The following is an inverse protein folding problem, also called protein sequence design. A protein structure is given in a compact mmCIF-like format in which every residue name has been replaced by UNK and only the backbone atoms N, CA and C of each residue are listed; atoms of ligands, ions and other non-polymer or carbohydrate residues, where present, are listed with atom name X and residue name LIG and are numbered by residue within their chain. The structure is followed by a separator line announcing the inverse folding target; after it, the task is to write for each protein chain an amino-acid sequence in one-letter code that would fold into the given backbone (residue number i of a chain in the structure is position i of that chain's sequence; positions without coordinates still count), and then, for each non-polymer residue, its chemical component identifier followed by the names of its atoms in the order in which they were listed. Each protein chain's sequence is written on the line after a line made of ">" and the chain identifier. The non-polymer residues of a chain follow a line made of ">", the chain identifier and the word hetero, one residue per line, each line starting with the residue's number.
data_IF_465800591769
#
_entry.id   IF_465800591769
#
_cell.length_a   1.000
_cell.length_b   1.000
_cell.length_c   1.000
_cell.angle_alpha   90.00
_cell.angle_beta   90.00
_cell.angle_gamma   90.00
#
_symmetry.space_group_name_H-M   'P 1'
#
loop_
_entity.id
_entity.type
_entity.pdbx_description
1 polymer ?
#
# COMPACT_ATOMS: atom_id res chain seq x y z
N UNK A 1 15.74 88.43 37.16
CA UNK A 1 16.70 89.73 36.06
C UNK A 1 16.64 88.84 34.70
N UNK A 2 17.33 89.88 33.87
CA UNK A 2 17.57 89.42 32.61
C UNK A 2 18.35 88.59 32.70
N UNK A 3 19.13 87.79 33.48
CA UNK A 3 20.47 87.07 33.96
C UNK A 3 19.71 85.83 34.18
N UNK A 4 18.27 85.42 34.97
CA UNK A 4 17.40 84.69 35.00
C UNK A 4 16.74 84.13 33.74
N UNK A 5 16.34 85.49 32.91
CA UNK A 5 15.52 84.75 31.75
C UNK A 5 16.45 84.54 30.83
N UNK A 6 17.96 84.75 30.69
CA UNK A 6 18.99 84.33 29.99
C UNK A 6 19.55 82.88 30.39
N UNK A 7 19.32 82.38 31.47
CA UNK A 7 19.62 81.29 32.26
C UNK A 7 18.45 80.16 32.17
N UNK A 8 16.92 81.08 31.94
CA UNK A 8 15.95 79.70 31.69
C UNK A 8 16.34 79.67 30.16
N UNK A 9 16.41 80.87 28.95
CA UNK A 9 16.41 80.19 27.34
C UNK A 9 17.89 79.11 27.29
N UNK A 10 18.87 79.40 28.10
CA UNK A 10 19.97 78.28 28.12
C UNK A 10 19.36 77.28 28.40
N UNK A 11 18.80 76.97 29.45
CA UNK A 11 18.33 75.22 29.78
C UNK A 11 17.25 75.02 29.13
N UNK A 12 16.56 75.88 28.56
CA UNK A 12 15.50 75.37 27.50
C UNK A 12 15.56 75.04 25.93
N UNK A 13 17.34 75.27 25.84
CA UNK A 13 17.67 74.96 24.59
C UNK A 13 18.73 73.19 24.40
N UNK A 14 18.74 72.93 25.63
CA UNK A 14 19.66 71.81 26.10
C UNK A 14 19.00 70.34 25.90
N UNK A 15 17.58 70.36 25.95
CA UNK A 15 16.63 69.48 26.11
C UNK A 15 15.71 68.78 25.10
N UNK A 16 15.94 69.72 23.49
CA UNK A 16 14.73 69.47 23.01
C UNK A 16 15.45 69.14 21.46
N UNK A 17 15.54 67.64 21.53
CA UNK A 17 15.84 67.04 20.52
C UNK A 17 14.30 66.41 19.73
N UNK A 18 13.88 67.59 19.55
CA UNK A 18 12.21 66.89 18.88
C UNK A 18 12.10 67.56 17.65
N UNK A 19 11.34 66.68 16.78
CA UNK A 19 11.33 67.24 15.34
C UNK A 19 9.93 67.40 15.60
N UNK A 20 9.02 68.54 15.54
CA UNK A 20 7.69 68.44 15.37
C UNK A 20 7.18 68.52 13.82
N UNK A 21 7.07 67.42 13.18
CA UNK A 21 6.62 67.23 12.15
C UNK A 21 4.48 67.62 12.27
N UNK A 22 4.43 68.82 12.00
CA UNK A 22 3.26 69.13 11.50
C UNK A 22 2.64 69.03 10.27
N UNK A 23 2.41 68.06 10.45
CA UNK A 23 1.54 67.76 8.77
C UNK A 23 0.49 68.95 8.68
N UNK A 24 0.42 69.66 7.89
CA UNK A 24 -0.35 70.53 8.16
C UNK A 24 -1.61 70.18 7.03
N UNK A 25 -2.63 68.84 7.27
CA UNK A 25 -3.54 68.06 6.95
C UNK A 25 -4.32 67.72 7.71
N UNK A 26 -4.63 68.23 8.78
CA UNK A 26 -6.13 67.98 8.80
C UNK A 26 -6.58 69.56 9.95
N UNK A 27 -7.55 69.95 8.98
CA UNK A 27 -8.41 71.29 10.21
C UNK A 27 -8.91 70.42 11.01
N UNK A 28 -8.56 70.69 12.44
CA UNK A 28 -8.90 70.00 13.67
C UNK A 28 -10.40 70.84 13.70
N UNK A 29 -11.77 70.68 14.38
CA UNK A 29 -12.85 71.54 14.17
C UNK A 29 -12.98 72.25 15.99
N UNK A 30 -11.62 73.08 16.32
CA UNK A 30 -11.45 74.24 17.20
C UNK A 30 -11.72 73.25 18.80
N UNK A 31 -11.31 72.11 18.88
CA UNK A 31 -10.70 71.23 20.26
C UNK A 31 -9.54 70.18 20.07
N UNK A 32 -9.08 69.80 19.27
CA UNK A 32 -8.12 68.68 18.69
C UNK A 32 -7.31 68.75 17.99
N UNK A 33 -6.33 69.12 17.80
CA UNK A 33 -5.31 68.61 16.92
C UNK A 33 -4.26 67.83 17.18
N UNK A 34 -4.70 67.07 15.76
CA UNK A 34 -4.08 65.50 15.38
C UNK A 34 -2.90 65.82 15.33
N UNK A 35 -1.74 65.95 15.80
CA UNK A 35 -0.43 66.15 15.69
C UNK A 35 0.35 64.65 15.95
N UNK A 36 1.49 64.16 15.01
CA UNK A 36 2.28 63.14 15.40
C UNK A 36 3.66 63.82 16.14
N UNK A 37 3.61 63.97 17.41
CA UNK A 37 5.21 63.98 17.83
C UNK A 37 6.12 63.26 17.82
N UNK A 38 6.91 62.95 16.87
CA UNK A 38 8.16 62.04 16.92
C UNK A 38 9.21 62.26 18.15
N UNK A 39 9.40 62.31 19.43
CA UNK A 39 10.15 62.02 20.17
C UNK A 39 11.37 60.93 20.21
N UNK A 40 12.50 61.63 20.24
CA UNK A 40 13.80 60.51 19.94
C UNK A 40 13.93 60.93 21.65
N UNK A 41 13.78 59.85 22.32
CA UNK A 41 14.45 59.86 23.45
C UNK A 41 15.19 58.28 23.58
N UNK A 42 16.51 58.06 24.17
CA UNK A 42 16.95 56.73 24.08
C UNK A 42 15.77 55.94 24.25
N UNK A 43 16.74 54.58 23.78
CA UNK A 43 16.52 53.95 22.48
C UNK A 43 14.61 53.54 22.55
N UNK A 44 13.88 54.72 22.07
CA UNK A 44 12.70 54.63 21.96
C UNK A 44 12.11 55.71 20.66
N UNK A 45 11.42 55.05 20.10
CA UNK A 45 10.75 56.53 19.21
C UNK A 45 8.85 56.32 19.63
N UNK A 46 8.98 57.48 20.23
CA UNK A 46 7.30 57.62 21.10
C UNK A 46 6.59 58.31 19.79
N UNK A 47 5.40 57.69 19.62
CA UNK A 47 4.12 58.29 18.38
C UNK A 47 3.08 58.68 19.92
N UNK A 48 2.88 59.57 20.09
CA UNK A 48 1.94 60.07 20.94
C UNK A 48 0.61 60.63 19.85
N UNK A 49 -0.17 59.49 20.18
CA UNK A 49 -1.63 59.87 19.07
C UNK A 49 -2.13 61.23 20.49
N UNK A 50 -2.72 62.64 20.37
CA UNK A 50 -3.29 63.27 21.17
C UNK A 50 -4.34 63.54 21.39
N UNK A 51 -5.71 62.63 20.22
CA UNK A 51 -6.78 62.54 20.55
C UNK A 51 -7.33 62.71 21.75
N UNK A 52 -8.37 62.90 22.29
CA UNK A 52 -8.92 62.59 23.76
C UNK A 52 -9.63 61.28 23.86
N UNK A 53 -9.17 60.33 24.54
CA UNK A 53 -9.48 58.88 24.65
C UNK A 53 -8.60 58.08 23.47
N UNK A 54 -7.69 58.31 22.61
CA UNK A 54 -6.91 57.33 21.85
C UNK A 54 -5.53 57.13 22.50
N UNK A 55 -5.84 55.78 23.06
CA UNK A 55 -4.22 55.34 24.23
C UNK A 55 -2.73 55.72 23.26
N UNK A 56 -2.11 56.15 23.64
CA UNK A 56 -0.41 56.58 23.13
C UNK A 56 0.04 55.13 22.82
N UNK A 57 0.73 54.79 21.85
CA UNK A 57 1.67 53.93 21.10
C UNK A 57 3.08 54.11 21.29
N UNK A 58 4.28 53.00 21.70
CA UNK A 58 5.53 53.46 21.74
C UNK A 58 6.41 52.18 21.10
N UNK A 59 7.15 52.13 20.32
CA UNK A 59 8.06 51.56 19.80
C UNK A 59 9.38 51.61 20.49
N UNK A 60 9.98 50.64 21.06
CA UNK A 60 11.10 51.14 21.93
C UNK A 60 11.82 49.45 21.70
N UNK A 61 13.20 49.99 21.42
CA UNK A 61 14.27 49.18 21.38
C UNK A 61 14.72 48.98 23.12
N UNK A 62 14.84 47.37 23.43
CA UNK A 62 14.65 47.31 24.73
C UNK A 62 16.15 46.96 25.38
N UNK A 63 16.53 46.70 26.07
CA UNK A 63 18.49 46.60 26.76
C UNK A 63 18.63 45.29 26.44
N UNK A 64 17.75 44.57 26.03
CA UNK A 64 18.07 42.57 25.74
C UNK A 64 17.59 42.91 24.30
N UNK A 65 17.89 43.91 23.53
CA UNK A 65 17.79 44.05 22.28
C UNK A 65 16.86 43.62 21.53
N UNK A 66 15.69 43.43 22.21
CA UNK A 66 14.67 43.72 21.58
C UNK A 66 13.45 44.59 21.20
N UNK A 67 12.85 44.67 20.17
CA UNK A 67 11.49 45.54 19.97
C UNK A 67 10.23 45.66 20.40
N UNK A 68 9.91 46.73 21.33
CA UNK A 68 8.97 46.29 22.33
C UNK A 68 7.50 47.43 20.83
N UNK A 69 6.69 46.86 21.39
CA UNK A 69 5.84 47.88 20.73
C UNK A 69 4.53 47.81 22.36
N UNK A 70 4.64 49.16 22.97
CA UNK A 70 3.91 49.17 24.23
C UNK A 70 2.27 50.29 24.31
N UNK A 71 1.77 49.62 24.17
CA UNK A 71 -0.12 50.37 24.62
C UNK A 71 0.19 51.29 25.91
N UNK A 72 -0.36 51.69 25.53
CA UNK A 72 -0.30 53.05 26.91
C UNK A 72 -2.04 53.16 26.75
N UNK A 73 -2.64 52.88 28.18
CA UNK A 73 -4.39 52.91 28.15
C UNK A 73 -4.26 54.18 29.32
N UNK A 74 -3.68 54.62 30.27
CA UNK A 74 -3.56 55.94 30.61
C UNK A 74 -3.76 57.24 30.25
N UNK A 75 -3.78 57.79 29.01
CA UNK A 75 -3.44 58.57 28.45
C UNK A 75 -3.45 60.31 28.62
N UNK A 76 -2.20 59.71 30.24
CA UNK A 76 -1.84 61.09 30.99
C UNK A 76 -0.85 61.18 30.64
N UNK A 77 -0.05 61.20 29.37
CA UNK A 77 0.95 61.86 28.75
C UNK A 77 2.68 61.20 29.56
N UNK A 78 2.34 60.76 30.66
CA UNK A 78 3.42 60.24 32.04
C UNK A 78 4.23 58.69 31.63
N UNK A 79 4.37 58.98 30.42
CA UNK A 79 5.32 57.50 29.99
C UNK A 79 6.32 57.79 29.77
N UNK A 80 6.45 58.52 31.14
CA UNK A 80 8.16 58.72 31.67
C UNK A 80 8.29 57.49 32.53
N UNK A 81 9.61 56.30 32.17
CA UNK A 81 10.72 56.10 33.24
C UNK A 81 10.90 55.21 34.27
N UNK A 82 9.59 54.57 35.15
CA UNK A 82 9.45 53.80 36.03
C UNK A 82 8.90 52.61 35.58
N UNK A 83 7.66 52.89 34.82
CA UNK A 83 6.83 51.34 34.88
C UNK A 83 7.36 50.25 33.80
N UNK A 84 8.77 50.02 33.96
CA UNK A 84 8.49 48.90 32.78
C UNK A 84 8.21 47.74 32.84
N UNK A 85 7.34 47.34 33.02
CA UNK A 85 6.60 46.22 33.55
C UNK A 85 6.31 45.55 32.56
N UNK A 86 6.12 44.17 31.97
CA UNK A 86 5.75 43.12 30.92
C UNK A 86 4.33 43.29 30.44
N UNK A 87 3.53 43.65 31.66
CA UNK A 87 2.18 43.96 31.45
C UNK A 87 1.70 44.64 30.21
N UNK A 88 2.46 45.83 29.86
CA UNK A 88 1.86 46.48 28.92
C UNK A 88 2.65 46.19 27.62
N UNK A 89 3.35 45.22 27.54
CA UNK A 89 3.61 44.95 25.92
C UNK A 89 2.74 44.14 25.25
N UNK A 90 1.97 44.58 24.25
CA UNK A 90 1.11 43.87 23.19
C UNK A 90 1.97 42.79 22.30
N UNK A 91 3.08 42.98 21.69
CA UNK A 91 3.72 42.30 21.09
C UNK A 91 5.40 42.70 21.28
N UNK A 92 6.04 41.64 21.46
CA UNK A 92 7.64 41.82 22.07
C UNK A 92 7.84 41.34 20.48
N UNK A 93 9.27 41.72 19.82
CA UNK A 93 10.08 40.80 18.99
C UNK A 93 11.17 40.82 19.52
N UNK A 94 11.64 39.82 20.01
CA UNK A 94 12.89 38.97 20.52
C UNK A 94 13.90 38.31 19.50
N UNK A 95 15.09 39.09 19.75
CA UNK A 95 15.97 38.83 18.11
C UNK A 95 16.85 37.93 19.03
N UNK A 96 16.37 36.31 18.35
CA UNK A 96 17.74 35.39 19.30
C UNK A 96 18.75 35.21 18.89
N UNK A 97 19.13 36.12 18.27
CA UNK A 97 20.31 36.01 17.52
C UNK A 97 20.64 37.34 16.08
N UNK A 98 21.77 37.82 16.04
CA UNK A 98 21.87 38.63 14.58
C UNK A 98 21.08 37.96 13.45
N UNK A 99 20.08 39.00 13.33
CA UNK A 99 19.17 38.83 12.10
C UNK A 99 19.85 39.65 10.62
N UNK A 100 20.46 38.68 10.00
CA UNK A 100 21.10 38.81 9.09
C UNK A 100 19.65 38.80 7.94
N UNK A 101 19.85 40.41 7.68
CA UNK A 101 18.74 40.85 6.45
C UNK A 101 19.97 40.39 5.37
N UNK A 102 19.55 39.20 4.67
CA UNK A 102 20.01 38.59 3.21
C UNK A 102 19.66 39.49 2.08
N UNK A 103 19.97 40.51 1.80
CA UNK A 103 19.59 41.49 1.04
C UNK A 103 20.13 40.86 -0.53
N UNK A 104 20.07 39.50 -0.59
CA UNK A 104 20.18 39.02 -1.92
C UNK A 104 19.05 38.21 -2.17
N UNK A 105 18.41 38.64 -3.35
CA UNK A 105 17.11 38.13 -3.89
C UNK A 105 16.89 36.27 -4.65
N UNK A 106 16.51 35.67 -3.79
CA UNK A 106 16.26 34.24 -3.59
C UNK A 106 15.35 33.63 -2.80
N UNK A 107 15.80 34.25 -1.63
CA UNK A 107 14.52 33.09 -0.80
C UNK A 107 14.06 34.59 0.48
N UNK A 108 12.56 34.70 0.61
CA UNK A 108 12.30 35.46 1.45
C UNK A 108 11.96 34.79 2.53
N UNK A 109 12.53 34.95 3.51
CA UNK A 109 12.17 34.30 4.94
C UNK A 109 11.93 33.12 5.54
N UNK A 110 12.95 31.85 4.98
CA UNK A 110 13.44 30.73 5.82
C UNK A 110 13.12 30.66 7.76
N UNK A 111 11.74 31.37 7.79
CA UNK A 111 12.02 30.97 9.67
C UNK A 111 12.23 29.45 10.12
N UNK A 112 13.25 29.06 10.12
CA UNK A 112 13.90 28.02 10.75
C UNK A 112 13.14 28.09 12.11
N UNK A 113 12.34 26.62 11.84
CA UNK A 113 11.40 26.01 13.14
C UNK A 113 11.89 25.98 14.75
N UNK A 114 12.97 25.98 14.26
CA UNK A 114 14.20 25.84 15.77
C UNK A 114 13.61 26.91 17.11
N UNK A 115 12.76 27.99 16.48
CA UNK A 115 12.23 29.34 17.48
C UNK A 115 10.91 28.46 17.66
N UNK A 116 10.14 27.72 17.47
CA UNK A 116 8.98 27.25 17.72
C UNK A 116 8.85 26.06 18.44
N UNK A 117 9.87 25.35 19.09
CA UNK A 117 10.26 24.78 19.84
C UNK A 117 9.66 24.70 21.43
N UNK A 118 8.34 25.05 21.85
CA UNK A 118 8.19 25.30 23.20
C UNK A 118 6.79 25.42 23.20
N UNK A 119 6.61 24.69 24.43
CA UNK A 119 5.24 24.33 25.16
C UNK A 119 5.01 25.51 25.31
N UNK A 120 3.96 26.42 24.60
CA UNK A 120 3.35 27.72 24.74
C UNK A 120 3.45 28.71 23.58
N UNK A 121 4.14 28.10 22.18
CA UNK A 121 3.88 29.02 20.76
C UNK A 121 2.69 29.05 20.33
N UNK A 122 1.60 30.16 20.60
CA UNK A 122 0.62 30.19 19.93
C UNK A 122 -0.48 29.58 18.57
N UNK A 123 1.17 28.83 17.95
CA UNK A 123 0.97 28.00 16.57
C UNK A 123 0.65 26.59 17.15
N UNK A 124 -0.61 26.12 18.49
CA UNK A 124 -1.29 25.33 18.94
C UNK A 124 -1.73 24.24 17.36
N UNK A 125 -1.49 23.07 17.23
CA UNK A 125 -2.01 22.60 16.46
C UNK A 125 -0.81 22.29 15.31
N UNK A 126 0.34 22.87 14.84
CA UNK A 126 1.67 22.78 13.95
C UNK A 126 2.45 21.44 14.69
N UNK A 127 1.95 20.33 14.98
CA UNK A 127 2.62 18.88 15.05
C UNK A 127 3.33 18.69 14.19
N UNK A 128 4.91 18.56 14.54
CA UNK A 128 5.64 18.34 12.79
C UNK A 128 5.50 16.84 13.15
N UNK A 129 4.68 15.94 13.48
CA UNK A 129 4.07 14.79 13.42
C UNK A 129 2.69 14.50 13.23
N UNK A 130 1.94 15.76 12.72
CA UNK A 130 0.49 15.96 12.28
C UNK A 130 0.36 17.44 11.40
N UNK A 131 -0.33 16.75 10.37
CA UNK A 131 -0.68 17.68 8.93
C UNK A 131 -1.75 17.86 9.33
N UNK A 132 -2.64 18.91 9.48
CA UNK A 132 -4.24 18.88 9.25
C UNK A 132 -4.93 17.86 10.70
N UNK A 133 -4.50 17.52 12.10
CA UNK A 133 -4.11 16.86 12.87
C UNK A 133 -4.06 14.97 12.67
N UNK A 134 -3.97 14.61 11.37
CA UNK A 134 -3.54 13.42 10.92
C UNK A 134 -2.13 13.14 11.24
N UNK A 135 -1.75 12.12 12.29
CA UNK A 135 -0.75 11.47 12.70
C UNK A 135 0.65 11.22 12.17
N UNK A 136 1.40 11.44 12.11
CA UNK A 136 2.95 10.90 11.33
C UNK A 136 2.37 9.38 10.60
N UNK A 137 1.95 8.71 11.11
CA UNK A 137 1.46 7.53 11.07
C UNK A 137 0.53 7.11 9.95
N UNK A 138 -0.29 8.47 9.52
CA UNK A 138 -1.09 7.92 8.23
C UNK A 138 -0.45 8.39 7.26
N UNK A 139 0.96 9.05 6.85
CA UNK A 139 1.54 9.72 5.82
C UNK A 139 2.63 8.31 5.72
N UNK A 140 2.36 8.69 4.17
CA UNK A 140 3.35 7.45 3.43
C UNK A 140 4.72 8.36 3.40
N UNK A 141 6.15 7.90 4.27
CA UNK A 141 7.28 8.46 3.78
C UNK A 141 8.14 7.60 4.01
N UNK A 142 8.72 8.18 2.36
CA UNK A 142 9.80 7.27 1.46
C UNK A 142 11.03 7.12 2.27
N UNK A 143 11.52 8.13 3.48
CA UNK A 143 12.72 8.46 4.01
C UNK A 143 12.86 7.38 5.42
N UNK A 144 12.11 6.49 5.47
CA UNK A 144 12.18 5.82 6.88
C UNK A 144 12.03 4.44 6.75
N UNK A 145 12.58 3.99 5.34
CA UNK A 145 12.14 2.02 5.38
C UNK A 145 11.22 1.86 5.77
N UNK A 146 9.68 2.18 5.86
CA UNK A 146 8.90 1.58 6.62
C UNK A 146 7.28 1.71 5.50
N UNK A 147 7.57 0.28 5.06
CA UNK A 147 6.33 0.00 3.43
C UNK A 147 5.39 -0.19 3.85
N UNK A 148 4.76 0.14 4.82
CA UNK A 148 3.53 -0.44 5.51
C UNK A 148 2.13 0.54 5.00
N UNK A 149 1.42 0.32 4.51
CA UNK A 149 0.36 0.91 3.96
C UNK A 149 -1.17 0.54 5.12
N UNK A 150 -1.25 0.90 6.31
CA UNK A 150 -2.46 0.30 6.99
C UNK A 150 -3.94 0.94 6.38
N UNK A 151 -4.52 -0.17 6.53
CA UNK A 151 -5.75 -0.39 5.45
C UNK A 151 -6.90 -0.53 6.31
N UNK A 152 -6.67 -0.73 8.20
CA UNK A 152 -7.46 -1.30 8.91
C UNK A 152 -6.68 -1.46 10.32
N UNK A 153 -7.71 -1.83 11.43
CA UNK A 153 -7.97 -1.73 12.55
C UNK A 153 -6.97 -0.84 13.40
N UNK A 154 -7.80 -0.50 14.64
CA UNK A 154 -7.50 0.41 15.91
C UNK A 154 -7.03 0.04 16.90
N UNK A 155 -6.63 -1.84 17.14
CA UNK A 155 -6.30 -2.55 18.09
C UNK A 155 -4.84 -3.39 17.76
N UNK A 156 -4.03 -3.34 18.77
CA UNK A 156 -2.75 -3.95 18.80
C UNK A 156 -2.72 -5.22 18.88
N UNK A 157 -2.54 -5.46 17.65
CA UNK A 157 -1.98 -6.90 17.34
C UNK A 157 -3.36 -7.60 16.05
N UNK A 158 -4.13 -6.43 15.26
CA UNK A 158 -4.64 -6.38 13.90
C UNK A 158 -3.66 -5.86 13.06
N UNK A 159 -3.21 -6.07 12.05
CA UNK A 159 -2.95 -5.05 11.12
C UNK A 159 -3.41 -5.55 9.87
N UNK A 160 -4.20 -4.87 9.54
CA UNK A 160 -4.81 -4.86 7.84
C UNK A 160 -3.84 -3.68 7.18
N UNK A 161 -3.54 -4.14 5.97
CA UNK A 161 -2.33 -3.33 4.70
C UNK A 161 -1.78 -3.80 4.09
N UNK A 162 -0.75 -3.24 3.46
CA UNK A 162 -0.20 -3.57 1.87
C UNK A 162 1.54 -3.24 2.53
N UNK A 163 2.09 -4.17 2.59
CA UNK A 163 3.55 -3.84 2.55
C UNK A 163 4.90 -4.54 1.47
N UNK A 164 5.59 -3.44 1.24
CA UNK A 164 6.38 -3.63 0.25
C UNK A 164 7.56 -3.85 1.04
N UNK A 165 8.62 -4.71 1.13
CA UNK A 165 9.68 -5.14 1.36
C UNK A 165 11.01 -4.89 0.48
N UNK A 166 11.51 -3.93 0.09
CA UNK A 166 12.68 -3.26 -1.10
C UNK A 166 14.01 -4.37 -1.14
N UNK A 167 14.28 -4.93 0.39
CA UNK A 167 15.18 -5.95 0.51
C UNK A 167 14.69 -7.16 -0.59
N UNK A 168 13.84 -7.45 -0.17
CA UNK A 168 13.56 -8.65 -0.56
C UNK A 168 13.05 -8.80 -1.85
N UNK A 169 12.18 -7.43 -2.47
CA UNK A 169 11.41 -7.09 -3.17
C UNK A 169 10.07 -8.21 -3.25
N UNK A 170 9.56 -7.98 -2.37
CA UNK A 170 7.99 -8.95 -2.31
C UNK A 170 6.85 -7.52 -1.10
N UNK A 171 6.34 -7.92 -2.49
CA UNK A 171 4.79 -7.06 -1.89
C UNK A 171 3.85 -7.81 -1.27
N UNK A 172 3.71 -7.70 0.02
CA UNK A 172 2.26 -8.22 0.80
C UNK A 172 0.82 -7.66 0.75
N UNK A 173 -0.23 -8.64 0.78
CA UNK A 173 -1.19 -8.32 1.09
C UNK A 173 -1.52 -8.86 2.81
N UNK A 174 -2.03 -8.11 3.36
CA UNK A 174 -2.23 -8.53 4.58
C UNK A 174 -3.08 -8.55 5.35
N UNK A 175 -4.37 -9.06 6.01
CA UNK A 175 -5.83 -9.04 6.57
C UNK A 175 -5.53 -9.96 7.99
N UNK A 176 -5.96 -9.09 8.82
CA UNK A 176 -6.02 -10.08 10.18
C UNK A 176 -5.03 -11.27 11.00
N UNK A 177 -3.94 -9.93 11.06
CA UNK A 177 -2.55 -10.64 11.42
C UNK A 177 -1.84 -9.51 12.15
N UNK A 178 -0.90 -10.07 13.29
CA UNK A 178 -0.13 -9.32 13.71
C UNK A 178 1.04 -9.05 13.26
N UNK A 179 2.25 -8.07 13.01
CA UNK A 179 3.44 -7.25 12.16
C UNK A 179 3.82 -8.85 11.67
N UNK A 180 3.87 -9.77 12.34
CA UNK A 180 5.23 -10.79 12.53
C UNK A 180 4.50 -12.24 11.79
N UNK A 181 3.05 -12.73 11.85
CA UNK A 181 2.41 -14.05 11.35
C UNK A 181 2.19 -14.09 9.71
N UNK A 182 3.28 -14.97 9.48
CA UNK A 182 3.55 -15.35 8.22
C UNK A 182 2.39 -16.33 7.14
N UNK A 183 1.40 -16.28 7.78
CA UNK A 183 0.21 -17.05 7.01
C UNK A 183 -1.55 -16.61 7.57
N UNK A 184 -2.28 -16.45 7.05
CA UNK A 184 -3.52 -16.04 7.37
C UNK A 184 -4.34 -15.94 6.09
N UNK A 185 -5.62 -16.42 6.00
CA UNK A 185 -5.88 -17.01 5.04
C UNK A 185 -7.41 -15.71 4.47
N UNK A 186 -6.53 -14.71 3.55
CA UNK A 186 -6.47 -13.56 2.70
C UNK A 186 -6.82 -13.98 1.64
N UNK A 187 -8.27 -13.79 0.94
CA UNK A 187 -8.59 -13.58 -0.55
C UNK A 187 -8.18 -12.23 -1.50
N UNK A 188 -7.35 -12.87 -2.56
CA UNK A 188 -7.25 -11.57 -3.55
C UNK A 188 -7.97 -11.76 -4.31
N UNK A 189 -8.91 -10.57 -4.61
CA UNK A 189 -10.13 -10.41 -5.83
C UNK A 189 -9.05 -9.85 -6.63
N UNK A 190 -8.54 -10.39 -7.75
CA UNK A 190 -7.96 -9.67 -8.86
C UNK A 190 -8.60 -9.32 -10.21
N UNK A 191 -9.31 -8.96 -11.19
CA UNK A 191 -9.84 -8.90 -12.26
C UNK A 191 -8.98 -9.58 -13.27
N UNK A 192 -7.69 -9.32 -12.95
CA UNK A 192 -6.74 -10.25 -14.17
C UNK A 192 -5.53 -10.38 -13.69
N UNK A 193 -4.67 -11.25 -12.95
CA UNK A 193 -3.38 -11.66 -12.74
C UNK A 193 -2.94 -11.87 -13.96
N UNK A 194 -1.70 -11.17 -14.47
CA UNK A 194 -0.18 -11.69 -15.60
C UNK A 194 0.91 -11.99 -14.54
N UNK A 195 1.41 -12.73 -15.14
CA UNK A 195 2.72 -13.25 -14.16
C UNK A 195 3.85 -13.02 -15.69
N UNK A 196 5.00 -12.23 -15.49
CA UNK A 196 5.52 -12.24 -16.55
C UNK A 196 7.22 -12.58 -16.60
N UNK A 197 6.90 -13.46 -15.07
CA UNK A 197 8.65 -13.98 -15.06
C UNK A 197 8.78 -14.95 -16.25
N UNK A 198 10.16 -15.65 -16.64
CA UNK A 198 9.78 -15.92 -17.68
C UNK A 198 11.13 -17.11 -18.03
N UNK A 199 11.24 -16.95 -16.46
CA UNK A 199 12.66 -18.48 -16.08
C UNK A 199 12.47 -19.74 -16.13
N UNK A 200 12.51 -20.65 -16.34
CA UNK A 200 12.08 -21.73 -16.30
C UNK A 200 12.24 -22.32 -15.18
N UNK A 201 10.93 -23.24 -15.72
CA UNK A 201 10.74 -23.95 -13.82
C UNK A 201 11.37 -25.09 -14.08
N UNK A 202 11.92 -25.48 -13.16
CA UNK A 202 12.88 -26.39 -12.71
C UNK A 202 12.64 -27.15 -10.99
N UNK A 203 13.20 -28.31 -10.67
CA UNK A 203 12.90 -29.08 -9.99
C UNK A 203 13.53 -27.99 -8.13
N UNK A 204 14.62 -27.67 -8.56
CA UNK A 204 14.99 -26.53 -7.62
C UNK A 204 14.95 -25.05 -7.70
N UNK A 205 14.16 -24.41 -9.09
CA UNK A 205 13.97 -23.26 -8.85
C UNK A 205 12.68 -22.64 -8.42
N UNK A 206 13.20 -21.41 -8.00
CA UNK A 206 11.88 -20.46 -7.33
C UNK A 206 11.98 -18.91 -7.99
N UNK A 207 12.08 -18.78 -9.33
CA UNK A 207 11.82 -17.73 -10.12
C UNK A 207 11.28 -17.90 -11.21
N UNK A 208 10.45 -19.18 -10.96
CA UNK A 208 9.15 -19.28 -12.05
C UNK A 208 8.38 -18.65 -11.65
N UNK A 209 6.95 -18.35 -12.62
CA UNK A 209 6.29 -17.33 -12.47
C UNK A 209 4.99 -17.82 -11.45
N UNK A 210 5.08 -18.86 -11.02
CA UNK A 210 3.34 -18.93 -10.20
C UNK A 210 3.78 -20.36 -9.40
N UNK A 211 3.74 -20.22 -8.38
CA UNK A 211 4.12 -21.66 -6.98
C UNK A 211 2.62 -21.31 -6.35
N UNK A 212 1.98 -22.39 -6.02
CA UNK A 212 0.91 -22.85 -5.05
C UNK A 212 1.83 -23.68 -4.03
N UNK A 213 1.97 -23.64 -2.59
CA UNK A 213 2.58 -24.19 -1.53
C UNK A 213 3.74 -23.85 -1.41
N UNK A 214 4.46 -23.91 -0.30
CA UNK A 214 5.89 -23.74 0.47
C UNK A 214 7.05 -24.39 -0.77
N UNK A 215 8.21 -23.93 -0.90
CA UNK A 215 9.17 -24.06 -1.89
C UNK A 215 9.76 -25.41 -1.26
N UNK A 216 9.84 -25.70 0.12
CA UNK A 216 10.63 -26.49 0.60
C UNK A 216 9.52 -27.74 1.37
N UNK A 217 8.76 -27.75 0.67
CA UNK A 217 7.89 -28.71 0.95
C UNK A 217 6.74 -28.90 -0.38
N UNK A 218 5.80 -29.97 -0.35
CA UNK A 218 4.79 -30.49 -1.91
C UNK A 218 4.26 -28.80 -2.32
N UNK A 219 4.85 -28.27 -3.42
CA UNK A 219 4.14 -27.50 -4.26
C UNK A 219 4.24 -27.82 -5.70
N UNK A 220 3.32 -26.91 -6.23
CA UNK A 220 2.75 -26.78 -7.72
C UNK A 220 3.41 -25.46 -8.36
N UNK A 221 4.63 -25.83 -9.06
CA UNK A 221 5.20 -24.79 -9.91
C UNK A 221 4.67 -25.06 -11.28
N UNK A 222 4.72 -23.46 -12.21
CA UNK A 222 4.48 -23.46 -13.42
C UNK A 222 4.70 -22.48 -14.05
N UNK A 223 5.15 -22.69 -15.53
CA UNK A 223 5.50 -21.30 -16.75
C UNK A 223 4.89 -21.20 -17.83
N UNK A 224 5.70 -21.18 -18.54
CA UNK A 224 5.43 -20.27 -20.31
C UNK A 224 4.91 -21.91 -20.74
N UNK A 225 5.01 -23.13 -20.22
CA UNK A 225 4.95 -24.21 -20.65
C UNK A 225 4.60 -25.45 -20.34
N UNK A 226 5.13 -25.10 -19.02
CA UNK A 226 5.45 -26.64 -18.26
C UNK A 226 4.24 -26.16 -16.59
N UNK A 227 3.83 -27.15 -16.28
CA UNK A 227 2.99 -27.65 -15.04
C UNK A 227 3.52 -28.56 -14.22
N UNK A 228 4.38 -28.36 -12.76
CA UNK A 228 5.02 -29.25 -12.29
C UNK A 228 4.75 -29.48 -10.86
N UNK A 229 4.26 -30.97 -10.09
CA UNK A 229 4.14 -31.09 -8.84
C UNK A 229 5.68 -31.26 -8.49
N UNK A 230 5.91 -30.91 -7.16
CA UNK A 230 7.21 -30.97 -6.46
C UNK A 230 7.39 -31.33 -5.35
N UNK A 231 8.83 -31.65 -4.47
CA UNK A 231 9.07 -31.73 -2.58
C UNK A 231 10.00 -30.99 -3.12
N UNK A 232 10.76 -30.18 -2.01
CA UNK A 232 11.73 -30.17 -1.63
C UNK A 232 12.69 -30.34 -2.68
N UNK A 233 13.08 -29.73 -4.16
CA UNK A 233 13.48 -29.85 -4.68
C UNK A 233 13.60 -31.16 -6.10
N UNK A 234 12.87 -32.39 -5.62
CA UNK A 234 12.63 -33.54 -6.16
C UNK A 234 11.27 -33.57 -6.84
N UNK A 235 11.44 -33.69 -7.69
CA UNK A 235 9.92 -34.23 -8.63
C UNK A 235 8.88 -35.22 -8.19
N UNK A 236 7.27 -34.76 -8.70
CA UNK A 236 6.47 -35.53 -7.59
C UNK A 236 5.45 -35.65 -8.29
N UNK A 237 3.96 -36.91 -7.83
CA UNK A 237 2.76 -36.62 -9.14
C UNK A 237 1.87 -35.63 -9.17
N UNK A 238 2.05 -35.26 -10.34
CA UNK A 238 0.85 -34.31 -10.53
C UNK A 238 -0.65 -35.25 -10.64
N UNK A 239 -1.40 -34.91 -9.51
CA UNK A 239 -2.65 -35.91 -9.65
C UNK A 239 -3.66 -34.44 -9.96
N UNK A 240 -4.39 -34.63 -11.08
CA UNK A 240 -5.70 -34.23 -11.71
C UNK A 240 -6.68 -34.74 -11.30
N UNK A 241 -7.75 -33.82 -10.89
CA UNK A 241 -8.88 -34.73 -10.59
C UNK A 241 -9.03 -35.97 -9.68
N UNK A 242 -8.17 -35.87 -8.79
CA UNK A 242 -8.03 -37.26 -8.59
C UNK A 242 -9.36 -37.95 -7.56
N UNK A 243 -10.05 -36.64 -6.80
CA UNK A 243 -11.33 -36.95 -6.04
C UNK A 243 -12.55 -37.40 -7.60
N UNK A 244 -12.74 -37.63 -8.98
CA UNK A 244 -13.21 -37.67 -9.72
C UNK A 244 -13.50 -36.90 -10.91
N UNK A 245 -14.29 -37.08 -11.89
CA UNK A 245 -14.80 -36.29 -12.92
C UNK A 245 -13.72 -36.36 -14.05
N UNK A 246 -14.30 -35.55 -15.15
CA UNK A 246 -13.29 -35.81 -16.76
C UNK A 246 -12.20 -35.06 -16.70
N UNK A 247 -10.69 -35.21 -17.03
CA UNK A 247 -9.90 -34.34 -17.64
C UNK A 247 -9.86 -34.39 -18.94
N UNK A 248 -9.93 -33.43 -19.64
CA UNK A 248 -9.67 -33.29 -20.65
C UNK A 248 -8.35 -32.16 -21.38
N UNK A 249 -7.99 -33.01 -22.45
CA UNK A 249 -6.71 -32.23 -22.56
C UNK A 249 -6.74 -32.13 -24.20
N UNK A 250 -6.73 -30.88 -24.98
CA UNK A 250 -7.04 -30.58 -26.27
C UNK A 250 -8.08 -31.30 -26.87
N UNK A 251 -9.19 -30.64 -26.09
CA UNK A 251 -10.63 -31.50 -26.33
C UNK A 251 -11.26 -32.96 -26.60
N UNK A 252 -10.16 -33.76 -26.11
CA UNK A 252 -9.63 -35.06 -25.98
C UNK A 252 -9.85 -35.74 -24.64
N UNK A 253 -10.46 -36.26 -24.12
CA UNK A 253 -11.04 -36.77 -22.83
C UNK A 253 -9.60 -38.21 -22.34
N UNK A 254 -8.62 -37.57 -21.49
CA UNK A 254 -7.68 -38.83 -20.97
C UNK A 254 -7.68 -39.01 -20.23
N UNK A 255 -8.50 -38.49 -19.25
CA UNK A 255 -8.44 -39.20 -17.70
C UNK A 255 -9.74 -39.80 -17.35
N UNK A 256 -10.40 -41.30 -17.19
CA UNK A 256 -11.70 -41.27 -16.62
C UNK A 256 -11.50 -42.21 -15.05
N UNK A 257 -12.37 -41.70 -14.21
CA UNK A 257 -12.63 -42.89 -13.38
C UNK A 257 -12.69 -44.06 -13.77
N UNK A 258 -11.97 -44.98 -12.82
CA UNK A 258 -11.26 -46.37 -13.11
C UNK A 258 -12.50 -47.11 -13.22
N UNK A 259 -13.96 -46.54 -13.02
CA UNK A 259 -14.98 -47.25 -12.97
C UNK A 259 -15.78 -47.64 -14.13
N UNK A 260 -14.98 -46.72 -15.06
CA UNK A 260 -15.79 -46.58 -16.87
C UNK A 260 -15.01 -47.66 -17.57
N UNK A 261 -15.59 -47.90 -18.79
CA UNK A 261 -15.51 -48.66 -20.13
C UNK A 261 -14.82 -48.01 -21.01
N UNK A 262 -13.64 -47.66 -21.57
CA UNK A 262 -12.67 -46.94 -22.25
C UNK A 262 -13.06 -47.04 -23.53
N UNK A 263 -13.36 -48.21 -23.97
CA UNK A 263 -13.74 -48.96 -24.88
C UNK A 263 -13.70 -50.54 -25.26
N UNK A 264 -14.40 -50.83 -26.53
CA UNK A 264 -15.15 -52.21 -26.62
C UNK A 264 -14.74 -52.79 -27.85
N UNK A 265 -14.56 -54.25 -27.94
CA UNK A 265 -14.11 -54.73 -29.51
C UNK A 265 -14.28 -55.98 -29.66
N UNK A 266 -14.03 -56.49 -30.36
CA UNK A 266 -14.02 -58.19 -30.71
C UNK A 266 -12.41 -58.27 -30.95
N UNK A 267 -11.87 -59.81 -30.37
CA UNK A 267 -10.47 -59.69 -30.26
C UNK A 267 -10.10 -60.45 -31.11
N UNK A 268 -8.78 -61.63 -30.98
CA UNK A 268 -8.29 -62.06 -32.17
C UNK A 268 -9.26 -63.45 -32.60
N UNK A 269 -9.94 -63.59 -34.01
CA UNK A 269 -10.72 -64.95 -34.49
C UNK A 269 -9.98 -66.08 -34.17
N UNK A 270 -10.54 -66.96 -33.47
CA UNK A 270 -10.28 -68.70 -33.08
C UNK A 270 -11.19 -69.48 -33.72
N UNK A 271 -10.43 -70.32 -34.99
CA UNK A 271 -11.20 -71.38 -35.24
C UNK A 271 -11.23 -72.90 -33.98
N UNK A 272 -12.26 -72.98 -34.28
CA UNK A 272 -12.83 -74.45 -33.19
C UNK A 272 -13.14 -75.43 -34.61
N UNK A 273 -12.21 -76.84 -34.84
CA UNK A 273 -12.94 -77.78 -35.67
C UNK A 273 -13.23 -78.88 -34.71
N UNK A 274 -14.38 -79.38 -35.89
CA UNK A 274 -14.70 -80.69 -35.11
C UNK A 274 -14.47 -82.08 -35.80
N UNK A 275 -13.75 -83.17 -34.47
CA UNK A 275 -13.23 -84.06 -35.05
C UNK A 275 -13.68 -85.25 -35.84
N UNK A 276 -14.86 -85.00 -35.69
CA UNK A 276 -15.94 -85.78 -36.68
C UNK A 276 -17.47 -84.75 -37.15
N UNK A 277 -17.63 -85.67 -38.23
CA UNK A 277 -19.12 -85.12 -39.26
C UNK A 277 -20.20 -85.33 -37.71
N UNK A 278 -20.32 -83.61 -37.34
CA UNK A 278 -21.95 -83.97 -36.03
C UNK A 278 -22.69 -84.25 -36.66
N UNK A 279 -23.22 -85.17 -35.93
CA UNK A 279 -24.90 -85.61 -36.43
C UNK A 279 -26.26 -84.66 -36.52
N UNK A 280 -27.13 -84.57 -36.92
CA UNK A 280 -28.02 -83.42 -37.12
C UNK A 280 -28.34 -82.78 -36.02
N UNK A 281 -28.25 -83.13 -35.00
CA UNK A 281 -28.51 -82.54 -33.77
C UNK A 281 -27.41 -82.13 -32.45
N UNK A 282 -25.98 -81.46 -33.25
CA UNK A 282 -25.21 -81.53 -32.25
C UNK A 282 -25.04 -80.05 -31.94
N UNK A 283 -25.10 -79.95 -30.29
CA UNK A 283 -25.12 -78.51 -29.93
C UNK A 283 -24.04 -78.34 -29.56
N UNK A 284 -23.02 -76.71 -29.69
CA UNK A 284 -22.19 -76.10 -29.59
C UNK A 284 -22.49 -74.70 -28.62
N UNK A 285 -21.92 -74.28 -27.85
CA UNK A 285 -21.70 -73.21 -27.11
C UNK A 285 -19.85 -72.43 -27.63
N UNK A 286 -20.20 -71.57 -27.51
CA UNK A 286 -19.47 -70.98 -27.57
C UNK A 286 -18.41 -70.43 -26.53
N UNK A 287 -17.06 -70.60 -26.16
CA UNK A 287 -16.67 -70.14 -24.89
C UNK A 287 -17.04 -68.77 -24.06
N UNK A 288 -16.96 -68.70 -22.60
CA UNK A 288 -17.25 -67.59 -21.79
C UNK A 288 -16.69 -66.74 -22.95
N UNK A 289 -17.95 -64.93 -23.10
CA UNK A 289 -17.37 -63.88 -23.34
C UNK A 289 -17.15 -64.01 -24.99
N UNK A 290 -17.50 -65.13 -25.87
CA UNK A 290 -17.46 -65.14 -26.97
C UNK A 290 -18.29 -65.58 -27.70
N UNK A 291 -18.36 -64.77 -29.07
CA UNK A 291 -19.15 -64.76 -30.10
C UNK A 291 -19.05 -65.14 -31.65
N UNK A 292 -19.83 -66.09 -32.03
CA UNK A 292 -19.59 -66.87 -33.14
C UNK A 292 -19.67 -65.51 -34.13
N UNK A 293 -18.77 -65.98 -34.75
CA UNK A 293 -18.16 -64.52 -36.36
C UNK A 293 -18.13 -65.73 -37.60
N UNK A 294 -17.97 -66.49 -37.26
CA UNK A 294 -18.53 -67.77 -38.90
C UNK A 294 -19.00 -68.68 -38.46
N UNK A 295 -19.05 -69.93 -39.55
CA UNK A 295 -18.77 -71.24 -40.10
C UNK A 295 -17.85 -71.88 -40.81
N UNK A 296 -17.39 -73.27 -40.96
CA UNK A 296 -16.80 -73.73 -41.44
C UNK A 296 -17.70 -74.74 -42.29
N UNK A 297 -18.01 -74.90 -43.75
CA UNK A 297 -18.43 -76.24 -43.70
C UNK A 297 -17.57 -76.40 -44.98
N UNK A 298 -17.71 -77.93 -44.74
CA UNK A 298 -16.43 -79.34 -45.81
C UNK A 298 -17.71 -80.06 -46.28
N UNK A 299 -17.27 -79.88 -47.36
CA UNK A 299 -17.52 -80.64 -48.23
C UNK A 299 -17.37 -82.47 -48.35
N UNK A 300 -17.76 -83.41 -47.80
CA UNK A 300 -17.25 -84.54 -47.54
C UNK A 300 -18.65 -85.52 -48.16
N UNK A 301 -18.02 -86.71 -48.71
CA UNK A 301 -18.59 -87.79 -49.13
C UNK A 301 -20.36 -87.24 -50.03
N UNK A 302 -19.88 -86.57 -50.69
CA UNK A 302 -21.44 -85.86 -51.58
C UNK A 302 -22.38 -84.88 -50.34
N UNK A 303 -21.76 -84.39 -49.51
CA UNK A 303 -22.60 -84.05 -48.28
C UNK A 303 -21.84 -82.54 -47.51
N UNK A 304 -22.86 -81.44 -47.37
CA UNK A 304 -21.95 -80.69 -46.64
C UNK A 304 -21.98 -80.67 -45.08
N UNK A 305 -21.03 -80.83 -44.68
CA UNK A 305 -21.25 -80.95 -43.38
C UNK A 305 -20.11 -79.80 -42.44
N UNK A 306 -21.11 -79.48 -41.96
CA UNK A 306 -20.61 -78.48 -40.61
C UNK A 306 -19.36 -78.35 -39.95
N UNK A 307 -17.96 -78.52 -40.51
CA UNK A 307 -16.85 -79.24 -39.79
C UNK A 307 -16.21 -78.33 -38.83
N UNK A 308 -16.69 -77.11 -38.33
CA UNK A 308 -16.29 -76.48 -37.43
C UNK A 308 -16.71 -74.87 -37.33
N UNK A 309 -16.32 -74.23 -36.33
CA UNK A 309 -16.66 -72.71 -36.18
C UNK A 309 -15.99 -71.25 -36.24
N UNK A 310 -16.21 -70.57 -36.18
CA UNK A 310 -14.87 -69.26 -35.90
C UNK A 310 -15.51 -68.06 -34.86
N UNK A 311 -14.86 -68.31 -33.78
CA UNK A 311 -15.39 -67.25 -32.59
C UNK A 311 -14.18 -65.88 -32.48
N UNK A 312 -14.96 -65.09 -31.59
CA UNK A 312 -13.80 -64.01 -31.15
C UNK A 312 -14.42 -63.51 -29.43
N UNK A 313 -13.40 -63.45 -28.99
CA UNK A 313 -13.91 -63.04 -27.38
C UNK A 313 -14.43 -61.33 -27.73
N UNK A 314 -15.45 -60.99 -26.88
CA UNK A 314 -15.98 -59.14 -26.74
C UNK A 314 -14.88 -59.30 -25.59
N UNK A 315 -14.01 -57.82 -25.74
CA UNK A 315 -13.02 -56.93 -24.83
C UNK A 315 -13.52 -55.94 -24.76
N UNK A 316 -13.25 -55.38 -23.42
CA UNK A 316 -13.53 -54.20 -23.06
C UNK A 316 -12.07 -53.61 -22.57
N UNK A 317 -11.39 -52.28 -22.71
CA UNK A 317 -10.39 -51.84 -22.34
C UNK A 317 -10.81 -51.17 -21.03
N UNK A 318 -10.45 -51.59 -19.78
CA UNK A 318 -10.22 -50.91 -18.54
C UNK A 318 -8.91 -50.62 -18.05
N UNK A 319 -8.25 -49.28 -17.29
CA UNK A 319 -7.53 -49.19 -16.78
C UNK A 319 -5.83 -49.65 -17.64
N UNK A 320 -5.74 -49.05 -19.00
CA UNK A 320 -4.99 -49.60 -19.62
C UNK A 320 -4.72 -51.28 -20.34
N UNK A 321 -5.96 -52.02 -19.89
CA UNK A 321 -5.53 -53.12 -20.39
C UNK A 321 -6.91 -53.78 -21.21
N UNK A 322 -6.92 -54.63 -22.21
CA UNK A 322 -8.33 -55.72 -21.97
C UNK A 322 -8.38 -57.08 -21.78
N UNK A 323 -10.00 -56.94 -21.62
CA UNK A 323 -10.23 -57.62 -20.56
C UNK A 323 -11.50 -58.37 -21.28
N UNK A 324 -11.42 -60.12 -21.28
CA UNK A 324 -12.75 -60.64 -22.05
C UNK A 324 -13.68 -60.47 -21.32
N UNK A 325 -14.49 -60.43 -22.06
CA UNK A 325 -16.47 -60.16 -21.10
C UNK A 325 -16.55 -61.46 -20.26
N UNK A 326 -17.00 -61.89 -19.32
CA UNK A 326 -17.59 -62.62 -18.86
C UNK A 326 -19.04 -63.17 -18.91
N UNK A 327 -19.26 -64.57 -19.52
CA UNK A 327 -20.87 -64.41 -19.57
C UNK A 327 -21.39 -64.68 -18.47
N UNK A 328 -22.64 -64.89 -17.81
CA UNK A 328 -23.46 -65.32 -16.69
C UNK A 328 -24.35 -66.21 -17.69
#
# INVERSE_FOLDING_TARGET
>A
TAADVLAKIKDANAEMRSLFLNSLGHVGDGGNDYGLIVRAFEPAITLVDRSDNAGSTQIRSHADGAIWFLRDVTNDMSIGHSDNTTTKVFVKFTLGGPVFYNNSSAEIGRITSAGFVGAGSGLTGVNADKLGGLSKSSFLRTDAGNYKIRMGSDASGNFDGLIFDDATNVFKFIADQADDVEFAYGNIHAGRLRLNATNDLSLSSTAHAFQIGRTDDYNLGMDNNEIQARRNGVGYGLYLNSDGGNVYVNGSRVATDASSISDVRLGAEVQTLFAIDTGVTTWYRAATGFVLTGVRIHWQYADDVMSGYKSRPIQKFINGSWVTIAQV
#
